data_IF_345576732514
#
_entry.id   IF_345576732514
#
_cell.length_a   1.000
_cell.length_b   1.000
_cell.length_c   1.000
_cell.angle_alpha   90.00
_cell.angle_beta   90.00
_cell.angle_gamma   90.00
#
_symmetry.space_group_name_H-M   'P 1'
#
loop_
_entity.id
_entity.type
_entity.pdbx_description
1 polymer ?
#
# COMPACT_ATOMS: atom_id res chain seq x y z
N UNK A 1 -20.72 -25.88 5.49
CA UNK A 1 -19.26 -26.21 5.40
C UNK A 1 -18.07 -25.72 4.31
N UNK A 2 -18.84 -26.02 2.99
CA UNK A 2 -17.64 -26.42 1.82
C UNK A 2 -17.93 -24.86 0.91
N UNK A 3 -18.54 -23.32 1.90
CA UNK A 3 -18.53 -22.03 1.39
C UNK A 3 -17.47 -21.54 2.26
N UNK A 4 -17.23 -21.63 2.98
CA UNK A 4 -16.41 -21.17 4.53
C UNK A 4 -15.07 -21.91 4.02
N UNK A 5 -14.58 -23.34 3.59
CA UNK A 5 -13.64 -23.46 2.88
C UNK A 5 -12.73 -22.76 1.55
N UNK A 6 -13.85 -22.69 0.84
CA UNK A 6 -13.81 -22.11 -0.74
C UNK A 6 -13.13 -20.35 -0.67
N UNK A 7 -13.99 -19.59 0.69
CA UNK A 7 -13.33 -17.94 1.06
C UNK A 7 -12.14 -18.22 1.68
N UNK A 8 -12.23 -18.95 2.69
CA UNK A 8 -10.79 -19.25 3.16
C UNK A 8 -9.52 -19.74 1.94
N UNK A 9 -9.42 -20.67 1.21
CA UNK A 9 -8.72 -20.74 -0.20
C UNK A 9 -8.35 -19.63 -1.02
N UNK A 10 -9.67 -18.98 -1.38
CA UNK A 10 -9.22 -17.73 -2.03
C UNK A 10 -9.05 -16.62 -1.61
N UNK A 11 -8.74 -16.62 0.05
CA UNK A 11 -7.72 -15.42 0.67
C UNK A 11 -6.63 -15.66 0.50
N UNK A 12 -6.32 -17.36 0.90
CA UNK A 12 -4.78 -17.81 1.16
C UNK A 12 -4.17 -17.70 -0.17
N UNK A 13 -5.10 -18.16 -1.52
CA UNK A 13 -4.77 -17.25 -3.05
C UNK A 13 -4.26 -15.92 -3.26
N UNK A 14 -5.35 -15.32 -2.61
CA UNK A 14 -5.24 -13.23 -2.52
C UNK A 14 -3.52 -13.17 -1.86
N UNK A 15 -3.11 -13.83 -0.76
CA UNK A 15 -2.38 -13.04 -0.13
C UNK A 15 -0.79 -14.27 -0.92
N UNK A 16 -0.69 -15.21 -1.44
CA UNK A 16 -0.08 -15.47 -2.30
C UNK A 16 0.51 -15.28 -3.71
N UNK A 17 -0.46 -14.89 -3.95
CA UNK A 17 0.03 -14.05 -5.51
C UNK A 17 0.05 -12.61 -4.54
N UNK A 18 -0.10 -11.91 -3.89
CA UNK A 18 0.22 -10.68 -3.24
C UNK A 18 2.06 -11.37 -3.47
N UNK A 19 2.17 -11.91 -2.36
CA UNK A 19 3.75 -12.16 -1.89
C UNK A 19 4.25 -12.31 -3.51
N UNK A 20 3.88 -13.38 -4.62
CA UNK A 20 4.44 -13.36 -5.83
C UNK A 20 4.85 -12.37 -6.60
N UNK A 21 4.17 -11.24 -6.49
CA UNK A 21 3.71 -10.07 -7.26
C UNK A 21 4.83 -9.01 -6.59
N UNK A 22 4.95 -9.09 -5.56
CA UNK A 22 6.19 -8.40 -4.80
C UNK A 22 7.43 -9.06 -4.79
N UNK A 23 7.69 -10.27 -4.76
CA UNK A 23 9.04 -11.08 -4.99
C UNK A 23 9.40 -10.60 -6.75
N UNK A 24 8.54 -11.04 -7.66
CA UNK A 24 8.91 -10.49 -8.76
C UNK A 24 9.33 -9.12 -9.11
N UNK A 25 8.25 -8.19 -8.75
CA UNK A 25 8.75 -6.96 -8.53
C UNK A 25 9.96 -6.58 -8.16
N UNK A 26 10.56 -7.24 -6.71
CA UNK A 26 12.08 -6.45 -6.54
C UNK A 26 12.94 -7.81 -7.61
N UNK A 27 12.91 -8.43 -7.93
CA UNK A 27 13.66 -9.10 -8.86
C UNK A 27 13.78 -8.71 -9.88
N UNK A 28 12.65 -7.74 -10.55
CA UNK A 28 12.53 -7.14 -11.85
C UNK A 28 13.53 -5.90 -11.84
N UNK A 29 12.89 -5.29 -10.78
CA UNK A 29 13.98 -3.89 -10.38
C UNK A 29 15.18 -4.15 -10.22
N UNK A 30 15.65 -4.86 -9.40
CA UNK A 30 17.40 -5.82 -9.51
C UNK A 30 18.22 -6.49 -10.54
N UNK A 31 17.18 -6.44 -11.49
CA UNK A 31 18.25 -7.22 -12.80
C UNK A 31 17.90 -5.76 -13.66
N UNK A 32 17.12 -4.68 -13.99
CA UNK A 32 16.95 -3.65 -14.16
C UNK A 32 18.69 -2.64 -14.08
N UNK A 33 18.61 -2.99 -12.13
CA UNK A 33 20.19 -2.29 -11.88
C UNK A 33 21.50 -2.64 -11.81
N UNK A 34 21.25 -4.44 -12.34
CA UNK A 34 22.51 -4.97 -12.96
C UNK A 34 22.50 -4.72 -14.87
N UNK A 35 21.59 -4.26 -14.82
CA UNK A 35 21.73 -4.28 -16.53
C UNK A 35 22.29 -2.79 -16.74
N UNK A 36 21.70 -1.24 -15.94
CA UNK A 36 22.60 -0.11 -16.12
C UNK A 36 23.75 -0.40 -15.56
N UNK A 37 24.49 -0.98 -14.43
CA UNK A 37 25.57 -1.78 -14.47
C UNK A 37 26.40 -2.04 -15.45
N UNK A 38 25.94 -2.96 -16.16
CA UNK A 38 26.49 -3.62 -16.88
C UNK A 38 26.49 -2.68 -18.21
N UNK A 39 25.35 -1.51 -18.90
CA UNK A 39 25.80 -0.97 -20.04
C UNK A 39 26.64 -0.06 -19.93
N UNK A 40 26.45 0.49 -18.25
CA UNK A 40 28.21 1.42 -17.90
C UNK A 40 29.57 0.87 -18.28
N UNK A 41 29.38 -0.83 -18.25
CA UNK A 41 30.99 -1.44 -17.68
C UNK A 41 30.99 -1.25 -19.56
N UNK A 42 29.86 -1.70 -20.47
CA UNK A 42 30.26 -1.75 -22.10
C UNK A 42 30.75 -0.43 -22.70
N UNK A 43 30.26 0.21 -22.26
CA UNK A 43 30.49 1.39 -22.80
C UNK A 43 31.91 2.19 -22.41
N UNK A 44 31.99 2.20 -20.96
CA UNK A 44 33.31 2.51 -20.64
C UNK A 44 34.13 1.78 -21.31
N UNK A 45 34.54 0.30 -21.35
CA UNK A 45 34.88 -0.41 -22.24
C UNK A 45 34.83 -0.39 -23.87
N UNK A 46 34.72 0.21 -24.21
CA UNK A 46 34.25 0.85 -25.71
C UNK A 46 34.97 2.24 -25.90
N UNK A 47 34.70 2.93 -24.54
CA UNK A 47 35.22 4.25 -24.56
C UNK A 47 36.60 4.54 -25.01
N UNK A 48 37.52 3.37 -23.66
CA UNK A 48 38.37 3.60 -22.70
C UNK A 48 39.34 2.82 -24.35
N UNK A 49 38.90 2.05 -24.91
CA UNK A 49 39.33 0.86 -26.18
C UNK A 49 39.84 2.10 -27.25
N UNK A 50 38.76 2.38 -27.73
CA UNK A 50 38.40 3.34 -28.98
C UNK A 50 39.38 4.29 -28.58
N UNK A 51 39.80 5.06 -27.44
CA UNK A 51 40.34 6.41 -27.43
C UNK A 51 41.93 5.91 -26.35
N UNK A 52 42.41 4.75 -26.66
CA UNK A 52 43.22 4.41 -25.91
C UNK A 52 44.82 5.09 -26.61
N UNK A 53 44.90 5.63 -27.57
CA UNK A 53 46.15 6.59 -28.18
C UNK A 53 46.14 8.20 -27.47
N UNK A 54 44.47 8.66 -26.92
CA UNK A 54 44.24 9.63 -26.86
C UNK A 54 45.09 9.42 -24.88
N UNK A 55 44.48 8.36 -24.24
CA UNK A 55 44.85 8.62 -22.71
C UNK A 55 46.39 8.37 -22.29
N UNK A 56 46.67 7.75 -23.65
CA UNK A 56 48.42 7.51 -23.01
C UNK A 56 49.23 8.22 -24.04
N UNK A 57 48.96 9.42 -24.80
CA UNK A 57 49.49 10.25 -25.54
C UNK A 57 50.56 11.20 -24.80
N UNK A 58 51.26 11.30 -24.82
CA UNK A 58 52.67 12.30 -24.17
C UNK A 58 51.62 13.60 -23.63
N UNK A 59 51.48 14.33 -24.50
CA UNK A 59 50.49 15.15 -23.93
C UNK A 59 49.52 15.27 -22.56
N UNK A 60 49.09 13.72 -23.03
CA UNK A 60 48.11 13.57 -21.68
C UNK A 60 48.68 13.20 -20.59
N UNK A 61 49.72 12.49 -20.85
CA UNK A 61 50.74 11.53 -19.64
C UNK A 61 51.53 13.15 -18.78
N UNK A 62 51.84 14.52 -19.68
CA UNK A 62 52.26 15.82 -18.91
C UNK A 62 51.24 16.00 -18.25
N UNK A 63 49.90 15.89 -18.68
CA UNK A 63 49.01 16.75 -18.02
C UNK A 63 48.74 16.25 -16.71
N UNK A 64 48.69 14.59 -16.77
CA UNK A 64 48.18 14.02 -15.40
C UNK A 64 49.36 13.87 -14.41
N UNK A 65 50.41 14.32 -14.79
CA UNK A 65 52.03 14.44 -13.81
C UNK A 65 51.98 15.99 -13.29
N UNK A 66 50.86 17.35 -13.78
CA UNK A 66 51.22 18.39 -13.61
C UNK A 66 49.96 18.62 -12.44
N UNK A 67 48.90 17.88 -13.04
CA UNK A 67 47.69 17.81 -11.84
C UNK A 67 48.44 16.94 -10.32
N UNK A 68 48.78 16.11 -10.77
CA UNK A 68 49.78 15.13 -9.26
C UNK A 68 50.07 15.83 -8.50
N UNK A 69 51.33 16.86 -9.23
CA UNK A 69 52.02 17.67 -9.03
C UNK A 69 51.41 18.48 -7.99
N UNK A 70 50.55 19.57 -8.64
CA UNK A 70 49.41 20.41 -7.66
C UNK A 70 48.65 20.22 -7.07
N UNK A 71 47.80 19.15 -6.92
CA UNK A 71 46.53 18.29 -6.34
C UNK A 71 47.36 17.15 -5.35
N UNK A 72 48.18 16.76 -5.18
CA UNK A 72 48.74 15.59 -4.53
C UNK A 72 48.55 14.35 -4.96
N UNK A 73 49.06 13.38 -4.21
CA UNK A 73 49.35 11.67 -4.98
C UNK A 73 48.15 11.39 -5.77
N UNK A 74 46.47 11.79 -5.34
CA UNK A 74 45.67 11.20 -6.18
C UNK A 74 44.86 12.76 -6.09
N UNK A 75 44.61 12.35 -7.85
CA UNK A 75 43.36 12.84 -8.54
C UNK A 75 42.40 12.60 -9.45
N UNK A 76 41.26 13.04 -8.67
CA UNK A 76 39.69 12.35 -9.66
C UNK A 76 39.10 13.43 -10.78
N UNK A 77 39.15 13.10 -11.78
CA UNK A 77 38.98 14.27 -12.83
C UNK A 77 37.16 13.78 -13.40
N UNK A 78 36.18 14.41 -13.29
CA UNK A 78 34.98 14.32 -13.62
C UNK A 78 34.63 14.66 -14.80
N UNK A 79 34.21 13.80 -16.22
CA UNK A 79 34.47 14.54 -17.37
C UNK A 79 33.01 14.25 -17.88
N UNK A 80 32.71 14.89 -18.76
CA UNK A 80 31.43 14.91 -19.65
C UNK A 80 31.74 14.31 -20.70
N UNK A 81 32.12 12.98 -20.99
CA UNK A 81 32.48 12.39 -22.67
C UNK A 81 31.61 12.29 -23.26
N UNK A 82 31.11 12.85 -24.16
CA UNK A 82 29.89 12.52 -25.15
C UNK A 82 30.37 11.23 -25.89
N UNK A 83 31.61 10.50 -26.22
CA UNK A 83 31.86 9.46 -27.00
C UNK A 83 31.29 8.57 -25.43
N UNK A 84 31.49 8.52 -24.34
CA UNK A 84 30.91 8.10 -23.44
C UNK A 84 29.58 7.62 -23.53
N UNK A 85 28.90 8.90 -23.47
CA UNK A 85 27.49 9.26 -23.21
C UNK A 85 26.81 8.33 -24.60
N UNK A 86 27.32 8.61 -25.78
CA UNK A 86 26.71 8.01 -26.50
C UNK A 86 26.83 6.70 -26.66
N UNK A 87 27.63 5.86 -26.20
CA UNK A 87 28.04 4.64 -26.29
C UNK A 87 27.78 3.68 -25.51
N UNK A 88 26.45 4.53 -24.40
CA UNK A 88 25.11 4.02 -23.66
C UNK A 88 24.04 3.25 -24.91
N UNK A 89 23.63 2.18 -24.27
CA UNK A 89 22.51 1.48 -25.29
C UNK A 89 21.33 1.97 -24.55
N UNK A 90 21.60 2.36 -22.96
CA UNK A 90 19.90 3.19 -22.63
C UNK A 90 19.76 4.57 -22.72
N UNK A 91 19.15 5.01 -23.49
CA UNK A 91 18.88 6.50 -23.51
C UNK A 91 18.68 7.61 -22.66
N UNK A 92 18.28 6.64 -21.63
CA UNK A 92 17.94 7.96 -20.73
C UNK A 92 18.94 8.20 -19.78
N UNK A 93 20.06 7.49 -19.89
CA UNK A 93 21.42 7.69 -19.00
C UNK A 93 22.65 8.59 -19.80
N UNK A 94 22.11 8.84 -21.15
CA UNK A 94 22.82 9.69 -21.56
C UNK A 94 23.49 11.30 -21.09
N UNK A 95 21.77 11.47 -20.35
CA UNK A 95 22.06 12.76 -19.56
C UNK A 95 22.99 12.87 -18.34
N UNK A 96 23.04 12.01 -18.13
CA UNK A 96 23.43 11.65 -16.22
C UNK A 96 24.49 10.81 -16.33
N UNK A 97 24.78 10.25 -17.44
CA UNK A 97 26.17 9.50 -17.41
C UNK A 97 27.66 10.23 -17.32
N UNK A 98 28.58 9.98 -16.54
CA UNK A 98 29.72 10.83 -16.52
C UNK A 98 30.93 9.90 -16.73
N UNK A 99 31.88 9.90 -16.76
CA UNK A 99 33.41 8.80 -16.68
C UNK A 99 34.37 10.14 -15.38
N UNK A 100 34.60 9.30 -14.81
CA UNK A 100 35.62 9.57 -13.36
C UNK A 100 37.01 8.94 -14.17
N UNK A 101 37.78 9.83 -14.12
CA UNK A 101 39.69 9.35 -14.73
C UNK A 101 40.12 9.92 -13.21
N UNK A 102 40.50 8.66 -12.92
CA UNK A 102 41.33 8.72 -11.27
C UNK A 102 42.74 8.79 -11.75
N UNK A 103 43.96 9.76 -11.05
CA UNK A 103 45.09 9.45 -11.87
C UNK A 103 45.68 9.02 -10.34
N UNK A 104 46.64 8.58 -9.86
CA UNK A 104 47.21 7.98 -8.93
C UNK A 104 48.71 7.93 -9.08
N UNK A 105 49.59 8.63 -8.49
CA UNK A 105 51.62 8.32 -8.36
C UNK A 105 51.33 6.55 -7.38
N UNK A 106 50.94 6.07 -7.09
CA UNK A 106 51.20 5.05 -6.02
C UNK A 106 50.21 3.90 -6.80
N UNK A 107 50.75 2.83 -6.89
CA UNK A 107 50.21 1.35 -7.44
C UNK A 107 49.13 0.51 -6.60
N UNK A 108 49.37 0.81 -5.25
CA UNK A 108 49.14 -0.21 -4.11
C UNK A 108 47.34 0.38 -3.88
N UNK A 109 46.97 1.91 -4.32
CA UNK A 109 45.94 2.47 -4.17
C UNK A 109 44.85 2.14 -5.38
N UNK A 110 45.19 1.44 -6.67
CA UNK A 110 44.66 1.82 -7.65
C UNK A 110 43.26 0.98 -7.57
N UNK A 111 43.46 0.04 -6.96
CA UNK A 111 42.07 -1.19 -6.88
C UNK A 111 41.12 -0.73 -6.43
N UNK A 112 40.86 0.44 -5.63
CA UNK A 112 39.97 0.60 -4.66
C UNK A 112 38.92 1.73 -5.83
N UNK A 113 37.78 0.91 -5.63
CA UNK A 113 36.89 2.05 -6.27
C UNK A 113 36.46 3.28 -6.03
N UNK A 114 36.61 4.33 -6.95
CA UNK A 114 36.26 5.77 -6.91
C UNK A 114 34.56 5.90 -5.82
N UNK A 115 34.62 5.46 -4.88
CA UNK A 115 33.22 6.36 -4.27
C UNK A 115 33.11 7.47 -4.51
N UNK A 116 31.97 8.18 -4.75
CA UNK A 116 31.42 9.56 -4.80
C UNK A 116 30.88 9.24 -3.27
N UNK A 117 31.79 10.43 -2.14
CA UNK A 117 31.12 9.72 -1.04
C UNK A 117 29.77 10.47 -0.90
N UNK A 118 28.47 9.90 -0.34
CA UNK A 118 27.48 10.31 -0.43
C UNK A 118 26.24 10.57 -1.68
N UNK A 119 26.07 9.75 -2.36
CA UNK A 119 24.54 9.66 -2.73
C UNK A 119 23.84 7.97 -3.06
N UNK A 120 23.06 7.79 -2.28
CA UNK A 120 22.05 6.71 -2.34
C UNK A 120 21.29 6.38 -3.46
N UNK A 121 21.72 6.97 -4.77
CA UNK A 121 21.15 7.22 -5.85
C UNK A 121 22.09 6.71 -6.89
N UNK A 122 23.51 6.70 -6.86
CA UNK A 122 24.81 6.49 -7.51
C UNK A 122 25.13 4.74 -8.11
N UNK A 123 24.93 5.04 -9.31
CA UNK A 123 25.63 3.70 -9.99
C UNK A 123 27.22 3.79 -10.17
N UNK A 124 27.66 3.07 -10.40
CA UNK A 124 29.09 3.14 -11.06
C UNK A 124 29.22 1.63 -11.41
N UNK A 125 30.35 1.54 -12.77
CA UNK A 125 30.68 0.54 -13.54
C UNK A 125 31.83 0.21 -12.70
N UNK A 126 32.53 -1.03 -13.03
CA UNK A 126 33.75 -1.74 -12.67
C UNK A 126 34.80 -0.83 -12.75
N UNK A 127 35.80 -0.74 -12.04
CA UNK A 127 37.06 0.14 -12.50
C UNK A 127 37.98 -0.48 -13.69
N UNK A 128 37.93 0.22 -14.50
CA UNK A 128 39.30 0.02 -15.43
C UNK A 128 40.13 0.54 -15.23
N UNK A 129 41.80 -0.21 -14.73
CA UNK A 129 43.01 0.02 -14.58
C UNK A 129 43.82 0.02 -16.17
N UNK A 130 44.40 1.42 -16.64
CA UNK A 130 44.94 1.97 -17.24
C UNK A 130 46.84 2.04 -16.66
N UNK A 131 47.81 0.80 -16.75
CA UNK A 131 48.95 1.32 -16.07
C UNK A 131 50.08 2.06 -17.08
N UNK A 132 50.00 3.11 -17.42
CA UNK A 132 51.02 4.45 -18.12
C UNK A 132 52.03 4.48 -17.36
N UNK A 133 53.37 3.74 -18.08
CA UNK A 133 55.17 4.88 -17.62
C UNK A 133 54.90 5.91 -17.98
N UNK A 134 55.15 7.01 -17.13
CA UNK A 134 55.83 8.30 -18.29
C UNK A 134 57.66 8.16 -17.95
N UNK A 135 57.91 7.88 -19.48
CA UNK A 135 59.44 7.22 -19.78
C UNK A 135 60.26 8.82 -19.92
N UNK A 136 59.25 10.33 -19.59
CA UNK A 136 60.26 11.46 -19.43
C UNK A 136 60.89 11.88 -18.07
N UNK A 137 61.66 11.32 -17.50
CA UNK A 137 62.31 12.14 -16.41
C UNK A 137 63.19 13.19 -16.50
N UNK A 138 62.73 13.96 -15.99
CA UNK A 138 63.41 15.65 -15.58
C UNK A 138 64.15 15.02 -14.61
N UNK A 139 64.55 14.30 -13.84
CA UNK A 139 65.63 14.19 -12.96
C UNK A 139 66.10 12.55 -12.46
N UNK A 140 66.12 11.93 -13.48
CA UNK A 140 66.65 10.66 -12.70
C UNK A 140 65.58 9.56 -11.78
N UNK A 141 64.03 10.04 -11.94
CA UNK A 141 63.51 8.65 -11.43
C UNK A 141 62.42 8.40 -12.09
N UNK A 142 62.00 7.57 -12.62
CA UNK A 142 60.91 7.65 -13.86
C UNK A 142 59.29 7.18 -12.66
N UNK A 143 58.96 8.43 -12.35
CA UNK A 143 57.68 7.88 -11.48
C UNK A 143 56.52 7.02 -12.36
N UNK A 144 56.00 6.01 -12.11
CA UNK A 144 54.78 5.57 -12.42
C UNK A 144 53.77 6.24 -12.01
N UNK A 145 53.13 6.47 -13.05
CA UNK A 145 51.65 7.08 -12.38
C UNK A 145 50.56 5.95 -13.41
N UNK A 146 49.42 5.35 -12.40
CA UNK A 146 48.64 4.74 -12.58
C UNK A 146 47.15 5.85 -12.61
N UNK A 147 46.89 5.43 -13.88
CA UNK A 147 45.49 6.04 -14.51
C UNK A 147 44.26 4.96 -14.27
N UNK A 148 42.95 5.20 -13.48
CA UNK A 148 42.07 4.61 -13.92
C UNK A 148 40.78 5.17 -14.18
N UNK A 149 39.74 4.59 -14.83
CA UNK A 149 38.54 4.72 -15.54
C UNK A 149 37.19 4.33 -14.83
N UNK A 150 36.31 5.18 -14.32
CA UNK A 150 35.31 4.58 -14.08
C UNK A 150 34.26 5.26 -14.69
N UNK A 151 33.00 4.50 -14.82
CA UNK A 151 31.76 5.22 -15.41
C UNK A 151 30.66 5.32 -14.45
N UNK A 152 30.21 6.46 -14.20
CA UNK A 152 29.09 6.69 -13.05
C UNK A 152 28.06 7.69 -13.94
N UNK A 153 26.71 7.22 -13.24
CA UNK A 153 25.48 7.79 -13.34
C UNK A 153 24.44 8.29 -12.16
N UNK A 154 23.80 8.96 -11.92
CA UNK A 154 22.89 9.14 -11.16
C UNK A 154 21.56 8.95 -11.57
N UNK A 155 20.78 7.81 -10.94
CA UNK A 155 19.44 7.04 -11.45
C UNK A 155 18.36 7.08 -10.09
N UNK A 156 17.50 8.04 -10.36
CA UNK A 156 16.33 7.91 -9.47
C UNK A 156 15.61 6.55 -9.61
N UNK A 157 15.07 6.45 -8.26
CA UNK A 157 14.51 4.77 -8.55
C UNK A 157 13.44 4.54 -9.13
N UNK A 158 12.96 5.71 -9.61
CA UNK A 158 11.70 6.17 -10.85
C UNK A 158 12.21 5.97 -12.13
N UNK A 159 13.52 6.39 -12.94
CA UNK A 159 14.39 5.79 -13.58
C UNK A 159 14.30 3.94 -13.63
N UNK A 160 15.13 3.16 -12.60
CA UNK A 160 15.26 2.31 -12.58
C UNK A 160 13.64 1.81 -12.73
N UNK A 161 12.86 1.90 -11.79
CA UNK A 161 11.85 1.51 -12.02
C UNK A 161 10.67 1.16 -13.33
N UNK A 162 10.98 2.38 -14.21
CA UNK A 162 10.58 2.64 -15.67
C UNK A 162 11.27 1.72 -16.62
N UNK A 163 12.67 1.25 -16.34
CA UNK A 163 13.37 0.32 -17.06
C UNK A 163 13.14 -0.77 -16.52
N UNK A 164 12.68 -1.40 -15.73
CA UNK A 164 11.93 -2.60 -15.22
C UNK A 164 11.38 -3.29 -15.66
N UNK A 165 10.75 -4.72 -16.21
CA UNK A 165 9.80 -5.10 -16.60
C UNK A 165 9.09 -5.62 -15.52
N UNK A 166 7.89 -4.33 -15.44
CA UNK A 166 6.62 -4.66 -14.62
C UNK A 166 5.35 -5.61 -14.94
N UNK A 167 5.46 -5.97 -16.51
CA UNK A 167 4.16 -6.66 -16.66
C UNK A 167 3.76 -8.23 -15.96
N UNK A 168 4.63 -8.75 -15.45
CA UNK A 168 4.81 -9.90 -14.90
C UNK A 168 4.19 -9.56 -13.21
N UNK A 169 4.83 -8.69 -12.30
CA UNK A 169 4.19 -8.75 -11.08
C UNK A 169 3.10 -7.70 -11.41
N UNK A 170 2.59 -6.80 -11.96
CA UNK A 170 1.41 -6.21 -12.74
C UNK A 170 0.03 -7.27 -12.46
N UNK A 171 0.57 -8.29 -13.48
CA UNK A 171 -0.49 -9.78 -13.79
C UNK A 171 -0.89 -10.35 -12.56
N UNK A 172 0.33 -10.46 -11.54
CA UNK A 172 -0.18 -11.31 -10.16
C UNK A 172 -0.56 -10.40 -9.23
N UNK A 173 -0.65 -9.35 -9.50
CA UNK A 173 -1.56 -8.12 -8.62
C UNK A 173 -2.86 -7.78 -8.74
N UNK A 174 -3.04 -7.67 -10.17
CA UNK A 174 -4.06 -8.07 -10.71
C UNK A 174 -5.09 -9.13 -10.47
N UNK A 175 -4.12 -10.13 -10.86
CA UNK A 175 -5.12 -11.61 -10.31
C UNK A 175 -5.20 -11.59 -8.94
N UNK A 176 -4.43 -11.33 -7.85
CA UNK A 176 -4.73 -11.23 -6.18
C UNK A 176 -5.68 -10.03 -6.07
N UNK A 177 -5.96 -9.26 -6.47
CA UNK A 177 -7.26 -8.17 -6.55
C UNK A 177 -7.92 -8.84 -6.45
N UNK A 178 -8.09 -9.45 -7.78
CA UNK A 178 -9.75 -10.19 -8.49
C UNK A 178 -10.13 -11.12 -7.57
N UNK A 179 -9.02 -11.80 -7.01
CA UNK A 179 -9.40 -13.05 -6.01
C UNK A 179 -9.65 -12.74 -4.81
N UNK A 180 -9.14 -11.73 -4.38
CA UNK A 180 -9.58 -10.88 -2.98
C UNK A 180 -10.89 -10.10 -2.78
N UNK A 181 -10.83 -9.38 -3.95
CA UNK A 181 -12.66 -9.08 -4.62
C UNK A 181 -13.58 -10.08 -4.69
N UNK A 182 -13.76 -11.44 -5.12
CA UNK A 182 -14.34 -12.61 -5.03
C UNK A 182 -14.25 -12.98 -3.89
N UNK A 183 -13.33 -13.18 -2.84
CA UNK A 183 -13.51 -14.25 -1.63
C UNK A 183 -14.06 -12.85 -0.82
N UNK A 184 -14.02 -11.47 -0.88
CA UNK A 184 -14.74 -10.62 -0.49
C UNK A 184 -16.43 -10.87 -0.98
N UNK A 185 -16.61 -10.93 -1.66
CA UNK A 185 -17.72 -10.49 -1.93
C UNK A 185 -18.49 -12.33 -1.56
N UNK A 186 -18.42 -12.99 -1.66
CA UNK A 186 -18.36 -14.29 -1.49
C UNK A 186 -18.74 -14.09 0.36
N UNK A 187 -17.87 -13.99 1.09
CA UNK A 187 -17.98 -13.45 2.46
C UNK A 187 -19.27 -12.85 2.78
N UNK A 188 -19.35 -11.74 2.00
CA UNK A 188 -20.68 -10.57 2.00
C UNK A 188 -21.62 -11.28 1.49
N UNK A 189 -22.02 -12.59 0.98
CA UNK A 189 -22.97 -13.55 0.89
C UNK A 189 -23.07 -14.41 1.85
N UNK A 190 -22.30 -14.91 2.30
CA UNK A 190 -22.29 -15.60 3.48
C UNK A 190 -21.90 -15.09 4.77
N UNK A 191 -22.55 -13.67 5.04
CA UNK A 191 -23.21 -13.18 6.29
C UNK A 191 -24.55 -14.32 6.55
N UNK A 192 -24.54 -15.02 7.35
CA UNK A 192 -25.56 -16.07 7.67
C UNK A 192 -26.89 -15.21 7.57
N UNK A 193 -27.55 -14.72 6.12
CA UNK A 193 -28.89 -14.93 6.76
C UNK A 193 -29.11 -15.79 7.48
N UNK A 194 -28.87 -15.62 9.03
CA UNK A 194 -29.56 -16.54 9.93
C UNK A 194 -30.89 -16.76 10.21
N UNK A 195 -30.93 -17.71 8.82
CA UNK A 195 -31.95 -18.92 8.96
C UNK A 195 -31.91 -19.21 10.43
N UNK A 196 -32.40 -18.61 11.18
CA UNK A 196 -32.77 -18.93 12.68
C UNK A 196 -34.08 -19.98 12.01
N UNK A 197 -33.36 -21.67 11.51
CA UNK A 197 -34.57 -22.51 12.20
C UNK A 197 -34.58 -22.46 13.49
N UNK A 198 -35.45 -22.15 14.18
CA UNK A 198 -36.33 -21.78 15.17
C UNK A 198 -35.97 -23.31 15.53
N UNK A 199 -35.77 -23.63 16.61
CA UNK A 199 -34.91 -24.51 17.25
C UNK A 199 -35.94 -23.81 18.25
N UNK A 200 -37.37 -24.42 18.96
CA UNK A 200 -38.06 -23.65 19.95
C UNK A 200 -37.41 -23.52 21.21
N UNK A 201 -37.06 -22.70 21.50
CA UNK A 201 -36.36 -22.50 22.97
C UNK A 201 -37.30 -21.47 23.49
N UNK A 202 -38.51 -21.73 23.75
CA UNK A 202 -39.37 -20.97 24.41
C UNK A 202 -39.24 -20.36 25.85
N UNK A 203 -37.90 -20.26 25.91
CA UNK A 203 -37.95 -18.98 27.14
C UNK A 203 -37.60 -17.59 27.31
N UNK A 204 -36.81 -16.61 25.54
CA UNK A 204 -36.48 -15.69 25.79
C UNK A 204 -37.17 -14.84 25.28
N UNK A 205 -38.44 -14.92 24.50
CA UNK A 205 -39.44 -14.26 23.38
C UNK A 205 -40.61 -14.10 24.19
N UNK A 206 -41.07 -12.39 24.45
CA UNK A 206 -42.03 -11.91 24.56
C UNK A 206 -42.45 -12.08 23.49
N UNK A 207 -44.16 -12.15 23.41
CA UNK A 207 -45.40 -12.06 22.21
C UNK A 207 -46.33 -10.66 22.90
N UNK A 208 -46.61 -10.36 22.30
CA UNK A 208 -47.91 -9.37 21.92
C UNK A 208 -48.73 -9.33 20.94
N UNK A 209 -49.68 -9.92 20.65
CA UNK A 209 -50.59 -9.92 19.03
C UNK A 209 -49.53 -10.72 18.77
N UNK A 210 -49.62 -10.45 17.06
CA UNK A 210 -48.50 -11.00 16.70
C UNK A 210 -47.09 -10.53 16.24
N UNK A 211 -46.66 -9.69 17.23
CA UNK A 211 -45.40 -9.06 17.55
C UNK A 211 -44.62 -9.92 18.45
N UNK A 212 -42.96 -10.33 17.85
CA UNK A 212 -42.58 -11.29 18.94
C UNK A 212 -41.35 -10.61 19.19
N UNK A 213 -41.11 -10.04 20.25
CA UNK A 213 -39.33 -9.89 20.81
C UNK A 213 -38.65 -10.70 21.20
N UNK A 214 -37.56 -10.95 20.59
CA UNK A 214 -36.31 -12.03 20.68
C UNK A 214 -35.44 -11.30 21.14
N UNK A 215 -35.12 -11.64 22.42
CA UNK A 215 -33.80 -10.68 23.70
C UNK A 215 -32.18 -11.12 22.97
N UNK A 216 -32.77 -12.75 22.36
CA UNK A 216 -30.77 -13.36 22.26
C UNK A 216 -30.63 -12.11 20.49
N UNK A 217 -31.62 -12.25 19.33
CA UNK A 217 -31.41 -11.49 18.31
C UNK A 217 -31.32 -10.31 18.35
N UNK A 218 -31.72 -9.39 19.56
CA UNK A 218 -32.23 -7.84 19.53
C UNK A 218 -32.83 -7.64 18.50
N UNK A 219 -34.18 -8.30 17.99
CA UNK A 219 -35.33 -7.94 16.86
C UNK A 219 -36.41 -8.53 17.30
N UNK A 220 -37.06 -7.46 16.68
CA UNK A 220 -38.77 -7.61 16.44
C UNK A 220 -39.50 -8.49 15.05
N UNK A 221 -39.92 -9.59 15.69
CA UNK A 221 -40.64 -10.30 14.17
C UNK A 221 -41.95 -10.32 14.08
N UNK A 222 -42.98 -10.41 13.58
CA UNK A 222 -44.01 -10.37 13.27
C UNK A 222 -44.43 -11.07 11.96
N UNK A 223 -45.83 -11.63 12.11
CA UNK A 223 -46.32 -12.80 10.85
C UNK A 223 -45.57 -14.49 10.78
N UNK A 224 -44.95 -14.93 9.75
CA UNK A 224 -43.96 -15.81 9.74
C UNK A 224 -42.56 -15.77 9.77
N UNK A 225 -42.60 -14.66 10.65
CA UNK A 225 -40.91 -14.98 10.99
C UNK A 225 -40.37 -13.63 10.17
N UNK A 226 -40.71 -12.46 9.99
CA UNK A 226 -40.98 -11.44 9.22
C UNK A 226 -39.99 -10.67 10.27
N UNK A 227 -38.75 -10.18 9.66
CA UNK A 227 -37.66 -9.39 11.01
C UNK A 227 -38.35 -7.62 10.56
N UNK A 228 -39.13 -7.10 11.82
CA UNK A 228 -39.59 -5.60 11.85
C UNK A 228 -38.63 -5.08 11.53
N UNK A 229 -38.29 -4.11 11.04
CA UNK A 229 -37.27 -2.70 10.46
C UNK A 229 -37.68 -1.44 11.42
N UNK A 230 -36.89 -1.43 12.27
CA UNK A 230 -36.84 -0.04 13.55
C UNK A 230 -35.26 0.46 13.47
N UNK A 231 -35.63 2.11 13.74
CA UNK A 231 -34.50 2.41 13.89
C UNK A 231 -34.15 1.98 15.60
N UNK A 232 -32.82 2.42 15.96
CA UNK A 232 -32.56 2.05 17.04
C UNK A 232 -33.57 3.15 18.43
N UNK A 233 -33.77 3.80 18.10
CA UNK A 233 -34.69 4.65 18.84
C UNK A 233 -36.07 3.48 19.16
N UNK A 234 -36.14 3.84 18.00
CA UNK A 234 -37.96 2.86 17.76
C UNK A 234 -37.75 1.63 18.45
N UNK A 235 -37.04 1.08 18.35
CA UNK A 235 -36.80 -0.25 19.04
C UNK A 235 -36.47 -0.31 20.29
N UNK A 236 -35.63 0.53 21.06
CA UNK A 236 -36.14 1.03 22.44
C UNK A 236 -37.37 1.02 23.09
N UNK A 237 -37.84 2.10 21.99
CA UNK A 237 -39.52 2.21 22.48
C UNK A 237 -39.93 1.44 22.62
N UNK A 238 -40.10 0.18 21.63
CA UNK A 238 -41.08 -0.68 21.73
C UNK A 238 -40.75 -2.14 22.69
N UNK A 239 -39.13 -1.96 22.89
CA UNK A 239 -38.77 -3.13 24.52
C UNK A 239 -39.51 -2.54 25.44
N UNK A 240 -39.40 -1.28 25.78
CA UNK A 240 -39.94 -1.04 27.11
C UNK A 240 -41.88 -0.84 26.86
N UNK A 241 -42.26 -1.00 26.11
CA UNK A 241 -43.91 -1.12 25.85
C UNK A 241 -44.04 -2.88 25.75
N UNK A 242 -42.74 -3.68 25.31
CA UNK A 242 -42.90 -5.14 25.90
C UNK A 242 -43.05 -5.51 26.98
N UNK A 243 -42.15 -4.54 27.80
CA UNK A 243 -41.31 -4.96 29.28
C UNK A 243 -42.65 -3.95 30.32
N UNK A 244 -43.37 -3.51 29.65
CA UNK A 244 -43.83 -2.49 30.66
C UNK A 244 -45.40 -3.25 31.36
N UNK A 245 -45.98 -3.53 32.44
CA UNK A 245 -47.11 -3.84 32.62
C UNK A 245 -47.94 -3.43 32.59
N UNK A 246 -49.07 -4.32 31.96
CA UNK A 246 -50.19 -4.10 31.02
C UNK A 246 -49.84 -3.34 29.38
N UNK A 247 -48.80 -3.25 29.20
CA UNK A 247 -48.25 -2.43 27.50
C UNK A 247 -48.32 -0.95 27.97
N UNK A 248 -48.73 -0.51 29.36
CA UNK A 248 -48.77 0.96 29.49
C UNK A 248 -47.38 1.78 29.91
N UNK A 249 -46.96 2.98 29.19
CA UNK A 249 -45.93 3.65 29.73
C UNK A 249 -46.43 4.79 29.66
N UNK A 250 -46.02 5.90 30.99
CA UNK A 250 -45.94 7.48 31.08
C UNK A 250 -45.11 8.40 30.48
N UNK A 251 -45.38 9.31 29.98
CA UNK A 251 -44.93 9.87 29.18
C UNK A 251 -42.99 9.94 30.00
N UNK A 252 -43.25 10.54 31.12
CA UNK A 252 -42.31 10.49 32.12
C UNK A 252 -41.10 9.46 32.10
N UNK A 253 -41.84 8.26 32.37
CA UNK A 253 -40.94 6.94 32.27
C UNK A 253 -39.95 6.81 30.80
N UNK A 254 -41.31 7.21 29.73
CA UNK A 254 -40.07 6.98 28.52
C UNK A 254 -38.70 8.12 28.45
N UNK A 255 -39.30 9.24 28.45
CA UNK A 255 -38.57 10.49 28.80
C UNK A 255 -36.82 9.91 29.66
N UNK A 256 -37.38 9.56 30.81
CA UNK A 256 -35.92 8.82 31.69
C UNK A 256 -35.30 8.02 31.05
N UNK A 257 -35.99 7.13 30.20
CA UNK A 257 -35.03 6.07 30.09
C UNK A 257 -34.30 6.36 28.38
N UNK A 258 -35.30 7.14 27.38
CA UNK A 258 -34.44 6.83 26.02
C UNK A 258 -34.05 8.35 25.92
N UNK A 259 -34.22 9.82 26.76
CA UNK A 259 -33.52 10.71 26.84
C UNK A 259 -32.87 11.43 27.97
N UNK A 260 -32.43 10.54 29.01
CA UNK A 260 -31.78 10.98 30.67
C UNK A 260 -31.33 12.23 30.89
N UNK A 261 -31.01 12.68 29.67
CA UNK A 261 -29.91 14.08 29.80
C UNK A 261 -30.49 15.37 29.49
N UNK A 262 -31.86 14.79 28.87
CA UNK A 262 -32.73 16.24 27.62
C UNK A 262 -33.76 16.47 28.58
N UNK A 263 -33.60 18.07 29.35
CA UNK A 263 -34.44 18.46 30.34
C UNK A 263 -36.41 18.88 29.40
N UNK A 264 -35.94 18.66 28.37
CA UNK A 264 -37.51 18.47 27.61
C UNK A 264 -37.29 17.97 26.13
N UNK A 265 -37.74 16.87 25.98
CA UNK A 265 -37.68 15.43 25.25
C UNK A 265 -39.44 15.09 24.97
N UNK A 266 -40.54 16.32 25.52
CA UNK A 266 -41.64 16.12 24.62
C UNK A 266 -41.87 16.22 23.07
N UNK A 267 -40.82 17.28 22.26
CA UNK A 267 -41.37 16.93 21.23
C UNK A 267 -40.32 16.05 20.25
N UNK A 268 -39.11 15.43 20.74
CA UNK A 268 -38.69 14.48 20.38
C UNK A 268 -39.82 13.04 20.46
N UNK A 269 -40.31 12.74 21.86
CA UNK A 269 -40.81 11.70 21.85
C UNK A 269 -42.59 11.49 20.70
N UNK A 270 -42.80 13.07 20.59
CA UNK A 270 -44.42 13.47 19.36
C UNK A 270 -43.55 12.88 18.05
N UNK A 271 -42.45 13.50 18.12
CA UNK A 271 -41.71 13.01 16.54
C UNK A 271 -41.76 11.43 16.63
N UNK A 272 -41.16 10.53 17.70
CA UNK A 272 -40.79 9.40 17.67
C UNK A 272 -42.40 8.36 17.12
N UNK A 273 -43.12 9.45 18.19
CA UNK A 273 -44.82 8.57 18.20
C UNK A 273 -45.36 8.11 16.67
N UNK A 274 -44.83 9.63 15.78
CA UNK A 274 -45.76 9.69 14.97
C UNK A 274 -45.01 8.71 13.87
N UNK A 275 -43.48 8.66 13.43
CA UNK A 275 -42.41 7.98 12.94
C UNK A 275 -43.28 6.28 13.21
N UNK A 276 -43.34 6.19 14.42
CA UNK A 276 -43.10 4.56 14.47
C UNK A 276 -44.82 3.93 14.28
N UNK A 277 -45.95 4.82 14.91
CA UNK A 277 -47.59 4.23 14.86
C UNK A 277 -47.52 3.87 13.34
N UNK A 278 -47.53 4.30 12.16
CA UNK A 278 -47.82 3.64 10.64
C UNK A 278 -46.75 2.71 10.60
N UNK A 279 -45.20 2.44 11.17
CA UNK A 279 -44.66 1.00 11.08
C UNK A 279 -44.88 -0.34 11.53
N UNK A 280 -45.65 0.33 13.25
CA UNK A 280 -46.47 -0.79 13.62
C UNK A 280 -47.61 -1.27 13.12
N UNK A 281 -48.81 -0.45 12.41
CA UNK A 281 -49.66 -0.44 12.38
C UNK A 281 -49.82 -1.03 11.20
N UNK A 282 -49.12 -1.14 10.53
CA UNK A 282 -48.92 -1.69 9.01
C UNK A 282 -48.12 -2.85 8.85
N UNK A 283 -47.70 -3.37 9.73
CA UNK A 283 -47.14 -4.87 9.48
C UNK A 283 -47.62 -5.61 10.78
N UNK A 284 -48.52 -4.95 12.21
CA UNK A 284 -48.79 -5.76 12.69
C UNK A 284 -50.55 -5.67 12.82
N UNK A 285 -50.94 -6.43 13.93
CA UNK A 285 -52.23 -6.30 14.37
C UNK A 285 -52.40 -5.56 15.63
N UNK A 286 -51.21 -4.55 16.00
CA UNK A 286 -51.19 -3.67 17.27
C UNK A 286 -51.17 -2.26 16.46
N UNK A 287 -51.21 -1.44 17.84
CA UNK A 287 -51.94 0.25 17.41
C UNK A 287 -51.29 1.22 18.87
N UNK A 288 -50.74 2.27 18.97
CA UNK A 288 -50.04 2.72 20.24
C UNK A 288 -51.22 3.68 20.07
N UNK A 289 -52.23 4.11 21.17
CA UNK A 289 -52.92 4.45 21.67
C UNK A 289 -52.51 5.59 22.54
N UNK A 290 -53.18 6.93 22.91
CA UNK A 290 -52.89 7.59 23.77
C UNK A 290 -53.53 8.15 25.02
N UNK A 291 -53.61 7.96 26.28
CA UNK A 291 -54.43 7.59 26.83
C UNK A 291 -54.53 9.06 28.27
N UNK A 292 -55.63 10.32 27.29
CA UNK A 292 -55.77 11.52 28.25
C UNK A 292 -54.47 12.11 28.19
N UNK A 293 -53.59 11.74 27.41
CA UNK A 293 -52.54 12.55 27.19
C UNK A 293 -51.06 12.52 28.26
N UNK A 294 -51.01 11.41 28.67
CA UNK A 294 -50.44 11.45 30.07
C UNK A 294 -49.43 9.27 29.66
N UNK A 295 -50.22 9.00 29.33
CA UNK A 295 -49.73 7.14 28.70
C UNK A 295 -49.85 7.37 27.33
N UNK A 296 -48.82 6.48 26.95
CA UNK A 296 -48.95 6.02 25.86
C UNK A 296 -49.66 3.80 26.56
N UNK A 297 -50.59 3.32 25.31
CA UNK A 297 -50.90 2.30 25.68
C UNK A 297 -50.25 1.26 23.81
N UNK A 298 -50.10 -0.08 24.02
CA UNK A 298 -50.00 -0.89 23.20
C UNK A 298 -50.77 -1.92 23.00
N UNK A 299 -51.62 -1.73 21.96
CA UNK A 299 -53.39 -2.75 22.58
C UNK A 299 -53.35 -3.16 20.75
N UNK A 300 -53.71 -4.49 21.44
CA UNK A 300 -54.51 -5.17 20.04
C UNK A 300 -55.76 -4.68 18.91
N UNK A 301 -55.42 -4.43 17.99
CA UNK A 301 -56.44 -3.56 16.91
C UNK A 301 -57.66 -4.23 17.39
N UNK A 302 -58.48 -4.35 17.34
CA UNK A 302 -60.38 -4.84 17.65
C UNK A 302 -60.88 -4.58 16.52
#
# INVERSE_FOLDING_TARGET
MKIKTQANIAMLVTGAMILLSISFGYHSYRAAERSVVSDLNQALQRTVILNSSLWTSADSMQTYERLTSIFGSSVVVESNNKTFASALQIPMLHKHAKMLILIRQKQKDLQQPIVPTNKSNYFSSDTILWLASATHSIQGSAKKIGVSFQGSTCCTPLMIFSLSDMRLPLIFLIIGIAAGCFAYRFRRLDKPQTNFQHVSDKQNSITVGNLSLDYTSQCFFYGENEKLKLTPQQFSLMQLFFEAPAHILNRTEIHNELWPKKDNADESLNTLMRRIRPVIEANTNLRISTDRGRAYCLEIKS
#
